data_IF_596871787586
#
_entry.id   IF_596871787586
#
_cell.length_a   1.000
_cell.length_b   1.000
_cell.length_c   1.000
_cell.angle_alpha   90.00
_cell.angle_beta   90.00
_cell.angle_gamma   90.00
#
_symmetry.space_group_name_H-M   'P 1'
#
loop_
_entity.id
_entity.type
_entity.pdbx_description
1 polymer ?
#
# COMPACT_ATOMS: atom_id res chain seq x y z
N UNK A 1 -2.52 -7.57 -7.19
CA UNK A 1 -2.40 -6.69 -6.67
C UNK A 1 -0.54 -5.81 -6.74
N UNK A 2 0.51 -6.50 -5.83
CA UNK A 2 1.50 -6.46 -5.72
C UNK A 2 2.32 -6.26 -7.05
N UNK A 3 1.89 -6.95 -7.99
CA UNK A 3 2.65 -7.38 -9.48
C UNK A 3 2.23 -6.33 -9.99
N UNK A 4 0.88 -5.56 -9.96
CA UNK A 4 0.46 -4.27 -10.66
C UNK A 4 1.56 -2.83 -9.90
N UNK A 5 1.53 -3.32 -8.57
CA UNK A 5 2.24 -1.72 -7.77
C UNK A 5 4.08 -2.39 -8.25
N UNK A 6 4.37 -3.24 -8.58
CA UNK A 6 5.42 -3.61 -9.09
C UNK A 6 5.82 -2.29 -11.00
N UNK A 7 5.11 -3.07 -11.61
CA UNK A 7 5.07 -2.36 -12.67
C UNK A 7 4.86 -0.98 -13.05
N UNK A 8 3.73 -0.32 -12.29
CA UNK A 8 3.67 0.98 -12.16
C UNK A 8 4.91 1.75 -11.95
N UNK A 9 6.07 1.45 -10.63
CA UNK A 9 7.22 1.63 -10.25
C UNK A 9 7.85 1.38 -11.52
N UNK A 10 8.01 0.14 -12.20
CA UNK A 10 8.87 0.81 -13.20
C UNK A 10 8.68 1.65 -13.93
N UNK A 11 7.21 1.71 -14.35
CA UNK A 11 7.21 3.14 -15.44
C UNK A 11 7.58 4.18 -14.76
N UNK A 12 6.90 4.53 -13.92
CA UNK A 12 7.28 5.63 -12.11
C UNK A 12 8.82 6.21 -12.53
N UNK A 13 9.91 4.89 -12.68
CA UNK A 13 11.16 5.40 -12.82
C UNK A 13 12.02 5.26 -14.12
N UNK A 14 11.16 4.82 -15.10
CA UNK A 14 11.89 5.29 -16.75
C UNK A 14 11.33 6.49 -17.25
N UNK A 15 9.99 6.63 -16.82
CA UNK A 15 9.22 7.91 -17.66
C UNK A 15 9.10 9.31 -16.25
N UNK A 16 9.33 10.85 -16.63
CA UNK A 16 8.68 11.30 -15.75
C UNK A 16 7.16 11.89 -16.14
N UNK A 17 7.24 11.97 -17.66
CA UNK A 17 5.58 12.09 -18.02
C UNK A 17 5.04 10.82 -17.37
N UNK A 18 3.84 11.31 -16.51
CA UNK A 18 3.12 10.51 -15.41
C UNK A 18 3.23 9.92 -14.77
N UNK A 19 4.12 10.40 -14.56
CA UNK A 19 5.30 9.27 -13.04
C UNK A 19 3.94 9.91 -12.11
N UNK A 20 3.68 10.97 -11.85
CA UNK A 20 2.44 11.35 -10.82
C UNK A 20 1.66 10.18 -10.47
N UNK A 21 1.02 9.98 -11.65
CA UNK A 21 0.12 9.10 -11.77
C UNK A 21 0.41 7.60 -11.34
N UNK A 22 1.58 7.01 -11.78
CA UNK A 22 2.22 5.83 -11.62
C UNK A 22 2.53 5.74 -10.44
N UNK A 23 3.41 6.85 -9.37
CA UNK A 23 3.21 6.60 -8.09
C UNK A 23 1.74 6.65 -7.18
N UNK A 24 1.22 7.40 -8.13
CA UNK A 24 -0.44 6.93 -7.35
C UNK A 24 -0.64 5.36 -7.35
N UNK A 25 -0.55 4.70 -8.33
CA UNK A 25 -1.37 3.66 -8.92
C UNK A 25 -0.05 2.70 -7.89
N UNK A 26 1.04 2.54 -7.57
CA UNK A 26 1.90 2.57 -6.79
C UNK A 26 1.48 2.26 -5.38
N UNK A 27 0.85 3.21 -4.89
CA UNK A 27 0.41 3.61 -3.47
C UNK A 27 -1.13 2.65 -3.52
N UNK A 28 -2.03 2.65 -4.23
CA UNK A 28 -3.19 2.35 -4.09
C UNK A 28 -3.31 0.47 -4.44
N UNK A 29 -2.07 0.39 -5.36
CA UNK A 29 -2.25 -1.02 -5.72
C UNK A 29 -1.21 -1.78 -4.30
N UNK A 30 -0.55 -1.31 -3.68
CA UNK A 30 0.06 -1.81 -2.27
C UNK A 30 -1.06 -1.73 -1.66
N UNK A 31 -1.44 -0.74 -1.56
CA UNK A 31 -3.21 -1.05 -0.42
C UNK A 31 -3.73 -2.01 -0.67
N UNK A 32 -4.17 -2.33 -2.11
CA UNK A 32 -5.01 -3.58 -2.07
C UNK A 32 -4.50 -4.79 -1.67
N UNK A 33 -3.13 -5.17 -2.36
CA UNK A 33 -2.28 -6.18 -1.70
C UNK A 33 -2.24 -6.25 -0.34
N UNK A 34 -2.21 -5.26 0.53
CA UNK A 34 -1.82 -5.66 1.82
C UNK A 34 -3.72 -6.20 2.00
N UNK A 35 -4.63 -5.53 1.63
CA UNK A 35 -5.89 -5.43 2.19
C UNK A 35 -6.26 -6.56 2.16
N UNK A 36 -5.87 -7.81 0.24
CA UNK A 36 -5.97 -8.79 0.23
C UNK A 36 -5.51 -9.98 0.83
N UNK A 37 -3.74 -9.90 0.77
CA UNK A 37 -3.19 -10.34 2.00
C UNK A 37 -3.87 -10.96 3.16
N UNK A 38 -4.08 -9.83 4.08
CA UNK A 38 -4.92 -9.42 4.96
C UNK A 38 -5.54 -10.51 5.60
N UNK A 39 -6.83 -10.39 4.57
CA UNK A 39 -7.97 -11.43 4.73
C UNK A 39 -7.62 -12.66 4.15
N UNK A 40 -6.56 -12.92 3.28
CA UNK A 40 -5.96 -14.39 3.26
C UNK A 40 -5.16 -14.61 4.79
N UNK A 41 -4.47 -14.45 5.57
CA UNK A 41 -3.64 -14.49 6.42
C UNK A 41 -4.68 -14.27 7.69
N UNK A 42 -5.87 -13.63 8.00
CA UNK A 42 -7.06 -13.81 8.45
C UNK A 42 -7.48 -15.05 8.54
N UNK A 43 -8.21 -15.36 7.45
CA UNK A 43 -8.94 -16.98 7.16
C UNK A 43 -7.92 -17.73 7.56
N UNK A 44 -6.66 -17.76 7.60
CA UNK A 44 -5.77 -18.90 7.48
C UNK A 44 -5.22 -18.89 9.42
N UNK A 45 -5.71 -17.82 10.29
CA UNK A 45 -5.32 -17.87 11.56
C UNK A 45 -6.47 -18.17 12.55
N UNK A 46 -7.75 -17.38 11.81
CA UNK A 46 -9.10 -17.66 12.29
C UNK A 46 -10.24 -18.36 11.82
N UNK A 47 -10.61 -19.25 11.89
CA UNK A 47 -11.20 -20.13 11.48
C UNK A 47 -12.50 -19.56 11.22
N UNK A 48 -12.99 -18.68 12.12
CA UNK A 48 -14.27 -17.16 12.40
C UNK A 48 -13.83 -15.72 11.67
N UNK A 49 -12.54 -15.79 11.25
CA UNK A 49 -12.42 -14.61 10.39
C UNK A 49 -13.89 -14.20 9.83
N UNK A 50 -14.27 -14.66 8.69
CA UNK A 50 -14.87 -13.95 7.66
C UNK A 50 -16.18 -12.77 8.42
N UNK A 51 -16.70 -13.82 9.51
CA UNK A 51 -17.70 -13.46 10.51
C UNK A 51 -17.23 -11.88 11.12
N UNK A 52 -16.07 -11.20 11.38
CA UNK A 52 -15.24 -10.62 12.06
C UNK A 52 -14.22 -9.67 11.10
N UNK A 53 -13.96 -10.14 10.02
CA UNK A 53 -12.94 -9.02 9.52
C UNK A 53 -13.52 -7.68 8.68
N UNK A 54 -14.63 -7.81 8.32
CA UNK A 54 -14.99 -6.34 8.20
C UNK A 54 -15.64 -5.02 9.11
N UNK A 55 -15.76 -5.56 10.27
CA UNK A 55 -15.49 -5.00 11.18
C UNK A 55 -14.28 -4.44 12.25
N UNK A 56 -13.14 -4.87 12.04
CA UNK A 56 -11.79 -4.97 12.58
C UNK A 56 -11.52 -3.48 11.58
N UNK A 57 -10.85 -2.66 12.20
CA UNK A 57 -10.06 -1.78 11.81
C UNK A 57 -9.01 -2.18 11.18
N UNK A 58 -8.19 -1.74 10.53
CA UNK A 58 -7.11 -2.40 9.39
C UNK A 58 -5.67 -2.66 10.41
N UNK A 59 -5.69 -1.34 11.29
CA UNK A 59 -4.62 -1.41 12.46
C UNK A 59 -5.14 -2.37 13.16
N UNK A 60 -6.38 -2.57 13.95
CA UNK A 60 -6.60 -3.68 14.79
C UNK A 60 -6.10 -5.08 13.72
N UNK A 61 -6.49 -5.17 12.57
CA UNK A 61 -6.30 -6.27 12.22
C UNK A 61 -4.61 -6.69 11.96
N UNK A 62 -3.87 -5.89 12.02
CA UNK A 62 -2.31 -6.03 11.61
C UNK A 62 -1.90 -6.06 13.28
N UNK A 63 -2.24 -5.41 13.94
CA UNK A 63 -1.99 -5.37 15.70
C UNK A 63 -2.51 -7.22 16.47
N UNK A 64 -3.43 -7.51 15.76
CA UNK A 64 -4.04 -9.23 16.20
C UNK A 64 -2.82 -9.84 15.38
N UNK A 65 -2.52 -9.85 14.32
CA UNK A 65 -1.54 -10.63 13.54
C UNK A 65 -0.32 -10.64 14.15
N UNK A 66 0.31 -9.25 14.88
CA UNK A 66 2.09 -8.91 15.22
C UNK A 66 1.54 -10.10 16.81
N UNK A 67 0.48 -9.95 17.53
CA UNK A 67 0.49 -10.30 18.54
C UNK A 67 0.24 -11.99 18.26
N UNK A 68 -0.39 -12.22 17.19
CA UNK A 68 -0.97 -13.65 17.36
C UNK A 68 0.47 -14.73 16.89
N UNK A 69 1.22 -14.05 16.04
CA UNK A 69 2.54 -14.35 15.51
C UNK A 69 3.83 -14.18 16.63
N UNK A 70 3.23 -13.94 18.00
CA UNK A 70 4.36 -13.39 18.56
C UNK A 70 5.86 -12.49 17.67
N UNK A 71 5.94 -12.18 16.41
CA UNK A 71 6.45 -10.83 15.83
C UNK A 71 6.76 -10.03 16.96
N UNK A 72 6.32 -9.45 17.86
CA UNK A 72 6.66 -8.24 18.88
C UNK A 72 7.60 -6.76 17.90
N UNK A 73 6.96 -6.92 16.98
CA UNK A 73 7.02 -5.49 16.09
C UNK A 73 6.83 -3.96 16.30
N UNK A 74 7.35 -3.52 16.46
CA UNK A 74 7.00 -1.73 16.80
C UNK A 74 6.46 -1.22 15.07
N UNK A 75 4.76 -1.60 15.92
CA UNK A 75 4.13 -0.81 14.44
C UNK A 75 4.27 0.68 13.84
N UNK A 76 4.82 1.31 14.71
CA UNK A 76 4.97 2.41 14.46
C UNK A 76 6.52 3.35 13.77
N UNK A 77 7.49 1.58 13.21
CA UNK A 77 8.49 1.95 12.10
C UNK A 77 8.09 0.72 11.00
N UNK A 78 8.95 1.14 10.04
CA UNK A 78 9.13 0.65 8.84
C UNK A 78 8.99 -1.00 8.95
N UNK A 79 8.62 -1.91 8.61
CA UNK A 79 7.95 -1.66 7.65
C UNK A 79 6.61 -1.58 7.27
N UNK A 80 6.13 -1.54 8.94
CA UNK A 80 4.77 -2.05 9.29
C UNK A 80 4.17 -0.50 9.16
N UNK A 81 4.70 0.91 9.54
CA UNK A 81 3.98 1.92 9.58
C UNK A 81 3.94 2.20 7.78
N UNK A 82 4.44 2.04 7.06
CA UNK A 82 4.12 2.00 5.57
C UNK A 82 3.16 1.02 5.34
N UNK A 83 2.92 -0.10 6.00
CA UNK A 83 1.59 -0.74 5.68
C UNK A 83 -0.01 0.20 6.19
N UNK A 84 0.56 0.84 7.35
CA UNK A 84 -0.78 2.27 7.63
C UNK A 84 -0.82 3.21 6.34
N UNK A 85 0.25 3.50 5.99
CA UNK A 85 0.25 5.01 5.47
C UNK A 85 -0.08 4.33 3.83
N UNK A 86 -0.20 3.55 3.58
CA UNK A 86 -0.97 2.90 2.14
C UNK A 86 -2.55 2.88 2.33
N UNK A 87 -2.84 2.51 3.52
CA UNK A 87 -4.75 2.23 4.00
C UNK A 87 -4.92 3.91 4.44
N UNK A 88 -4.36 4.29 5.10
CA UNK A 88 -4.49 6.21 4.88
C UNK A 88 -5.17 6.47 3.85
N UNK A 89 -3.78 6.64 2.54
CA UNK A 89 -3.91 6.94 1.58
C UNK A 89 -5.06 6.28 0.14
N UNK A 90 -5.22 4.86 0.75
CA UNK A 90 -6.40 4.62 -0.21
C UNK A 90 -7.41 5.30 0.72
N UNK A 91 -8.05 5.62 1.87
CA UNK A 91 -9.09 6.11 2.84
C UNK A 91 -9.37 7.51 2.01
N UNK A 92 -8.25 8.40 2.04
CA UNK A 92 -8.21 9.83 1.16
C UNK A 92 -9.13 9.63 -0.29
N UNK A 93 -8.48 8.60 -1.11
CA UNK A 93 -8.80 8.76 -2.28
C UNK A 93 -10.20 8.37 -2.55
N UNK A 94 -10.51 7.25 -2.08
CA UNK A 94 -12.10 6.38 -1.89
C UNK A 94 -12.83 7.82 -1.14
N UNK A 95 -12.37 8.04 -0.07
CA UNK A 95 -13.61 9.08 0.23
C UNK A 95 -13.84 10.69 -0.09
N UNK A 96 -12.80 11.24 -1.19
CA UNK A 96 -12.80 12.04 -2.10
C UNK A 96 -13.40 13.31 -1.09
N UNK A 97 -13.77 13.81 0.01
CA UNK A 97 -13.81 14.84 0.44
C UNK A 97 -13.60 16.08 0.16
N UNK A 98 -14.39 16.85 -0.50
CA UNK A 98 -14.01 18.45 -0.43
C UNK A 98 -13.11 18.98 1.04
N UNK A 99 -12.50 19.29 0.45
CA UNK A 99 -10.98 20.00 1.67
C UNK A 99 -10.49 21.60 1.35
N UNK A 100 -11.21 21.82 1.99
CA UNK A 100 -10.43 23.83 1.78
C UNK A 100 -8.60 23.56 2.40
N UNK A 101 -7.85 23.53 1.13
CA UNK A 101 -6.23 23.75 1.79
C UNK A 101 -5.62 25.24 1.60
N UNK A 102 -5.16 25.71 3.03
CA UNK A 102 -4.74 27.42 2.79
C UNK A 102 -3.14 26.82 3.12
N UNK A 103 -1.88 27.22 1.70
CA UNK A 103 -0.82 26.98 2.72
C UNK A 103 -0.60 28.30 2.13
N UNK A 104 0.44 28.96 2.99
CA UNK A 104 1.26 29.75 2.46
C UNK A 104 2.66 29.39 2.34
N UNK A 105 3.25 29.25 1.04
CA UNK A 105 4.70 29.39 0.16
C UNK A 105 4.85 30.51 -0.98
N UNK A 106 6.28 30.38 -0.81
CA UNK A 106 6.87 31.40 -1.62
C UNK A 106 7.61 30.09 -3.18
N UNK A 107 6.41 30.66 -4.14
CA UNK A 107 6.69 30.18 -5.30
C UNK A 107 7.34 30.90 -6.42
N UNK A 108 8.47 30.39 -7.40
CA UNK A 108 8.70 30.82 -8.35
C UNK A 108 8.36 29.72 -9.62
N UNK A 109 7.14 30.62 -10.24
CA UNK A 109 6.45 30.28 -11.50
C UNK A 109 6.49 31.04 -12.24
N UNK A 110 6.57 31.00 -13.35
CA UNK A 110 6.05 31.85 -14.79
C UNK A 110 4.21 31.72 -15.01
N UNK A 111 3.80 32.75 -15.81
CA UNK A 111 2.60 32.60 -16.04
C UNK A 111 1.76 31.74 -16.09
N UNK A 112 2.38 30.90 -17.07
CA UNK A 112 1.57 29.36 -17.36
C UNK A 112 1.65 28.39 -16.38
N UNK A 113 2.46 28.35 -15.83
CA UNK A 113 2.68 27.29 -14.13
C UNK A 113 1.97 27.87 -13.52
N UNK A 114 2.08 28.86 -13.56
CA UNK A 114 0.73 30.06 -12.08
C UNK A 114 -0.62 29.19 -12.50
N UNK A 115 -1.16 29.21 -13.43
CA UNK A 115 -2.61 28.72 -14.43
C UNK A 115 -2.60 27.36 -14.08
N UNK A 116 -1.93 26.52 -13.77
CA UNK A 116 -2.05 24.96 -13.72
C UNK A 116 -1.38 24.16 -12.36
N UNK A 117 -0.78 25.76 -11.64
CA UNK A 117 -0.45 25.35 -10.30
C UNK A 117 -1.44 24.97 -9.11
N UNK A 118 -1.50 23.76 -8.49
CA UNK A 118 -2.78 23.33 -7.73
C UNK A 118 -2.11 22.73 -6.57
N UNK A 119 -2.21 23.59 -5.47
CA UNK A 119 -2.10 23.08 -4.03
C UNK A 119 -2.29 22.06 -3.95
N UNK A 120 -1.29 21.14 -3.66
CA UNK A 120 -1.66 19.27 -3.17
C UNK A 120 -1.93 18.91 -2.04
N UNK A 121 -3.50 18.62 -2.21
CA UNK A 121 -3.58 18.05 -1.08
C UNK A 121 -2.70 16.92 -0.38
N UNK A 122 -3.04 16.53 0.62
CA UNK A 122 -1.73 15.95 1.51
C UNK A 122 -1.83 14.18 0.69
N UNK A 123 -2.43 13.51 0.02
CA UNK A 123 -2.29 12.66 -0.78
C UNK A 123 -1.97 12.86 -2.15
N UNK A 124 -1.89 13.88 -2.52
CA UNK A 124 -1.23 14.43 -3.59
C UNK A 124 0.35 14.23 -3.74
N UNK A 125 0.54 14.73 -2.27
CA UNK A 125 2.13 15.16 -2.02
C UNK A 125 3.00 14.18 -1.53
N UNK A 126 2.08 12.90 -1.72
CA UNK A 126 1.94 11.09 -1.41
C UNK A 126 2.42 10.25 -2.51
N UNK A 127 2.57 11.23 -3.81
CA UNK A 127 2.89 10.71 -4.82
C UNK A 127 3.66 10.86 -5.38
N UNK A 128 4.84 10.51 -4.86
CA UNK A 128 6.37 10.88 -5.18
C UNK A 128 7.27 9.57 -5.65
N UNK A 129 8.19 9.28 -6.61
CA UNK A 129 8.67 8.44 -6.68
C UNK A 129 9.62 7.61 -5.61
N UNK A 130 9.77 8.75 -4.75
CA UNK A 130 10.70 8.34 -3.54
C UNK A 130 10.00 7.33 -2.54
N UNK A 131 8.62 8.27 -2.48
CA UNK A 131 7.76 7.11 -1.75
C UNK A 131 7.05 6.46 -2.23
N UNK A 132 6.51 6.06 -3.45
CA UNK A 132 5.91 5.05 -4.09
C UNK A 132 7.05 4.06 -3.85
N UNK A 133 8.61 4.14 -4.24
CA UNK A 133 9.61 3.13 -3.81
C UNK A 133 9.82 2.68 -2.48
N UNK A 134 9.65 3.62 -1.90
CA UNK A 134 9.66 3.08 0.15
C UNK A 134 7.97 1.92 0.21
N UNK A 135 7.11 3.04 -0.23
CA UNK A 135 5.96 1.82 -0.15
C UNK A 135 5.75 0.69 -0.48
N UNK A 136 6.67 0.84 -2.05
CA UNK A 136 6.25 -0.98 -2.50
C UNK A 136 7.62 -2.02 -1.56
N UNK A 137 8.85 -0.98 -1.41
CA UNK A 137 10.11 -2.14 -0.66
C UNK A 137 9.10 -2.54 0.75
N UNK A 138 8.75 -1.45 1.39
CA UNK A 138 8.14 -1.65 3.46
C UNK A 138 6.55 -3.13 2.76
N UNK A 139 5.42 -2.59 2.32
CA UNK A 139 4.58 -3.47 1.22
C UNK A 139 5.23 -4.54 1.36
N UNK A 140 6.01 -5.03 0.78
CA UNK A 140 6.51 -6.25 0.16
C UNK A 140 7.23 -6.87 1.24
N UNK A 141 7.69 -6.55 2.22
CA UNK A 141 8.41 -6.95 3.07
C UNK A 141 8.13 -7.16 4.24
N UNK A 142 6.75 -6.27 4.69
CA UNK A 142 5.79 -6.51 5.65
C UNK A 142 4.59 -7.43 5.46
N UNK A 143 4.00 -7.93 4.04
CA UNK A 143 3.96 -9.30 3.46
C UNK A 143 4.91 -10.61 3.64
N UNK A 144 5.88 -10.43 3.75
CA UNK A 144 7.27 -11.49 3.65
C UNK A 144 7.50 -11.72 4.94
N UNK A 145 7.32 -11.05 5.90
CA UNK A 145 7.39 -11.16 7.63
C UNK A 145 6.46 -11.96 8.53
N UNK A 146 5.16 -11.04 8.00
CA UNK A 146 4.31 -11.93 8.59
C UNK A 146 3.62 -13.08 7.53
N UNK A 147 3.87 -13.51 6.74
CA UNK A 147 3.73 -14.96 6.03
C UNK A 147 4.98 -15.59 6.49
N UNK A 148 5.94 -15.51 7.09
CA UNK A 148 7.04 -16.51 7.06
C UNK A 148 6.80 -16.65 8.95
N UNK A 149 6.29 -15.76 8.98
CA UNK A 149 6.01 -16.08 10.57
C UNK A 149 5.00 -16.69 11.03
N UNK A 150 4.01 -16.86 10.08
CA UNK A 150 2.57 -17.68 10.01
C UNK A 150 3.67 -19.28 9.56
N UNK A 151 4.20 -19.48 9.11
CA UNK A 151 4.87 -20.43 8.81
C UNK A 151 4.38 -21.33 7.00
N UNK A 152 3.97 -19.94 6.78
CA UNK A 152 3.08 -20.17 5.15
C UNK A 152 4.92 -20.41 4.50
N UNK A 153 5.77 -20.56 4.29
CA UNK A 153 7.01 -20.71 3.57
C UNK A 153 7.74 -19.41 3.19
N UNK A 154 8.11 -19.24 2.06
CA UNK A 154 9.34 -18.14 1.61
C UNK A 154 8.83 -16.66 0.99
N UNK A 155 7.74 -17.59 0.43
CA UNK A 155 7.36 -16.97 -1.23
C UNK A 155 5.41 -16.70 -1.00
N UNK A 156 5.65 -15.66 -0.62
CA UNK A 156 3.74 -14.95 -0.18
C UNK A 156 3.12 -14.57 -1.73
N UNK A 157 3.99 -14.60 -2.87
CA UNK A 157 3.70 -14.39 -3.92
C UNK A 157 3.71 -15.24 -5.02
N UNK A 158 4.20 -16.57 -5.11
CA UNK A 158 4.69 -18.07 -6.08
C UNK A 158 2.81 -18.71 -6.68
N UNK A 159 2.19 -18.38 -5.24
CA UNK A 159 0.98 -19.49 -5.91
C UNK A 159 -0.38 -18.62 -5.95
N UNK A 160 -0.12 -17.57 -6.59
CA UNK A 160 -1.11 -16.46 -7.15
C UNK A 160 -1.93 -17.34 -8.55
N UNK A 161 -1.29 -18.65 -9.16
CA UNK A 161 -1.49 -19.09 -9.89
C UNK A 161 -1.94 -20.68 -9.45
N UNK A 162 -2.60 -21.47 -9.35
CA UNK A 162 -3.20 -22.80 -8.86
C UNK A 162 -3.75 -23.25 -10.25
N UNK A 163 -3.05 -22.62 -11.83
CA UNK A 163 -3.86 -23.17 -12.97
C UNK A 163 -3.15 -24.56 -13.12
N UNK A 164 -3.45 -25.79 -12.77
CA UNK A 164 -3.10 -26.65 -13.56
C UNK A 164 -2.59 -26.86 -14.92
N UNK A 165 -1.32 -26.78 -15.47
CA UNK A 165 -0.86 -26.24 -16.55
C UNK A 165 -0.25 -27.87 -16.11
N UNK A 166 -1.15 -29.02 -16.93
CA UNK A 166 -0.73 -30.88 -17.02
C UNK A 166 0.09 -30.00 -18.63
N UNK A 167 1.35 -30.23 -18.87
CA UNK A 167 1.92 -30.27 -20.03
C UNK A 167 1.64 -31.60 -20.80
N UNK A 168 1.09 -31.34 -21.67
CA UNK A 168 1.14 -32.28 -22.96
C UNK A 168 2.53 -32.65 -23.57
#
# INVERSE_FOLDING_TARGET
MLKSARVALEFAREKEEGRFFQAMNVLVYSAFAVEAYFNHLGAHLDSNWESKERKLSKFKKLRQFNERLELNQDLSKEPFRSVMDVFDFRDALAHGKTEEVERQETVELSEDELRSYMIGTKWMDACTLENAARIFSNVEEAIRQLHKAAGLGEYPFIHYHSSAYSLA
#
